data_IF_873950071671
#
_entry.id   IF_873950071671
#
_cell.length_a   1.000
_cell.length_b   1.000
_cell.length_c   1.000
_cell.angle_alpha   90.00
_cell.angle_beta   90.00
_cell.angle_gamma   90.00
#
_symmetry.space_group_name_H-M   'P 1'
#
loop_
_entity.id
_entity.type
_entity.pdbx_description
1 polymer ?
#
# COMPACT_ATOMS: atom_id res chain seq x y z
N UNK A 1 18.04 21.91 15.63
CA UNK A 1 17.72 21.41 16.53
C UNK A 1 19.20 20.94 17.35
N UNK A 2 20.38 19.99 16.32
CA UNK A 2 21.49 19.47 16.82
C UNK A 2 22.20 20.67 16.92
N UNK A 3 21.84 22.26 16.50
CA UNK A 3 22.77 23.21 17.44
C UNK A 3 22.63 23.64 19.04
N UNK A 4 21.62 23.03 19.29
CA UNK A 4 21.18 22.97 20.91
C UNK A 4 21.55 21.84 21.43
N UNK A 5 22.08 20.31 20.60
CA UNK A 5 22.38 19.20 21.48
C UNK A 5 21.79 18.48 21.21
N UNK A 6 20.53 18.64 20.68
CA UNK A 6 19.01 17.75 20.54
C UNK A 6 19.01 16.83 18.84
N UNK A 7 18.67 15.89 18.21
CA UNK A 7 18.03 15.72 17.41
C UNK A 7 16.26 15.26 17.37
N UNK A 8 15.49 15.43 16.43
CA UNK A 8 14.22 15.41 16.26
C UNK A 8 14.15 14.22 16.43
N UNK A 9 14.59 12.97 16.20
CA UNK A 9 14.44 11.60 15.61
C UNK A 9 13.38 10.91 15.28
N UNK A 10 12.43 11.50 14.85
CA UNK A 10 11.17 10.95 14.03
C UNK A 10 10.93 12.22 13.11
N UNK A 11 11.90 12.71 11.91
CA UNK A 11 11.97 13.41 10.92
C UNK A 11 11.01 13.01 9.60
N UNK A 12 9.58 13.24 9.70
CA UNK A 12 9.00 13.12 8.35
C UNK A 12 8.30 14.36 8.21
N UNK A 13 7.53 13.67 6.48
CA UNK A 13 6.64 14.85 5.74
C UNK A 13 5.59 15.01 6.97
N UNK A 14 4.86 14.16 7.52
CA UNK A 14 3.81 14.91 8.59
C UNK A 14 4.36 15.58 9.67
N UNK A 15 5.41 15.50 9.71
CA UNK A 15 5.87 16.32 10.89
C UNK A 15 6.51 17.44 10.56
N UNK A 16 6.66 18.20 9.19
CA UNK A 16 6.86 19.40 9.09
C UNK A 16 5.37 20.31 8.13
N UNK A 17 5.63 21.14 8.96
CA UNK A 17 4.19 21.86 8.83
C UNK A 17 5.34 23.45 7.61
N UNK A 18 4.41 23.75 6.86
CA UNK A 18 4.88 24.79 5.83
C UNK A 18 4.15 26.02 5.67
N UNK A 19 3.76 27.01 5.81
CA UNK A 19 2.89 27.98 5.65
C UNK A 19 3.07 28.70 4.25
N UNK A 20 2.26 29.57 4.05
CA UNK A 20 1.92 30.02 2.62
C UNK A 20 3.14 31.47 2.55
N UNK A 21 3.89 31.76 3.37
CA UNK A 21 5.09 32.72 2.95
C UNK A 21 6.43 31.46 3.37
N UNK A 22 6.12 30.37 3.11
CA UNK A 22 6.90 28.84 2.86
C UNK A 22 8.25 28.86 4.54
N UNK A 23 8.27 29.81 5.53
CA UNK A 23 8.03 29.19 6.90
C UNK A 23 7.80 27.71 7.04
N UNK A 24 9.26 27.09 7.81
CA UNK A 24 8.86 25.49 8.38
C UNK A 24 9.06 25.27 9.51
N UNK A 25 7.81 24.90 9.69
CA UNK A 25 8.04 24.68 11.13
C UNK A 25 7.94 23.24 11.62
N UNK A 26 8.82 22.59 12.51
CA UNK A 26 8.79 21.05 12.78
C UNK A 26 7.92 21.08 13.95
N UNK A 27 6.63 19.88 14.24
CA UNK A 27 6.19 19.55 15.22
C UNK A 27 5.99 17.93 15.51
N UNK A 28 5.38 17.46 16.82
CA UNK A 28 6.17 16.08 17.61
C UNK A 28 7.20 15.72 17.82
N UNK A 29 7.30 16.53 18.74
CA UNK A 29 8.90 16.29 19.26
C UNK A 29 8.90 14.85 20.47
N UNK A 30 8.07 14.36 20.34
CA UNK A 30 8.09 13.55 21.59
C UNK A 30 9.09 11.71 21.46
N UNK A 31 9.74 11.91 19.69
CA UNK A 31 10.68 10.94 19.74
C UNK A 31 11.71 11.99 20.07
N UNK A 32 12.03 13.12 20.36
CA UNK A 32 13.59 13.81 20.59
C UNK A 32 14.29 13.32 21.74
N UNK A 33 15.43 13.80 21.14
CA UNK A 33 16.75 12.53 22.22
C UNK A 33 17.62 13.70 22.42
N UNK A 34 18.58 13.24 23.23
CA UNK A 34 19.93 14.52 23.31
C UNK A 34 21.35 13.99 22.07
N UNK A 35 21.57 14.01 21.81
CA UNK A 35 22.74 13.67 20.76
C UNK A 35 23.83 13.32 21.85
N UNK A 36 24.00 13.25 22.72
CA UNK A 36 24.90 12.39 24.00
C UNK A 36 24.51 11.71 24.10
N UNK A 37 23.07 10.93 24.08
CA UNK A 37 22.59 9.52 24.54
C UNK A 37 22.75 8.59 23.42
N UNK A 38 23.17 7.45 24.19
CA UNK A 38 23.03 5.90 23.11
C UNK A 38 22.03 5.84 22.17
N UNK A 39 22.41 5.78 21.25
CA UNK A 39 21.88 5.44 20.16
C UNK A 39 20.12 4.13 20.34
N UNK A 40 19.31 4.74 20.03
CA UNK A 40 18.47 3.36 19.94
C UNK A 40 17.04 3.78 19.26
N UNK A 41 16.79 3.23 18.31
CA UNK A 41 15.55 3.76 17.36
C UNK A 41 14.13 3.17 18.59
N UNK A 42 13.38 3.57 18.68
CA UNK A 42 12.64 3.82 19.72
C UNK A 42 11.15 3.53 18.98
N UNK A 43 10.81 5.06 18.49
CA UNK A 43 9.93 5.22 17.31
C UNK A 43 10.52 5.71 16.09
N UNK A 44 10.03 5.02 14.96
CA UNK A 44 10.55 5.61 13.65
C UNK A 44 9.24 5.50 12.63
N UNK A 45 8.98 6.72 11.48
CA UNK A 45 8.03 6.62 10.43
C UNK A 45 8.86 5.68 9.68
N UNK A 46 8.43 4.42 8.85
CA UNK A 46 8.73 3.78 8.07
C UNK A 46 9.61 4.28 6.88
N UNK A 47 10.32 4.07 6.44
CA UNK A 47 11.47 4.58 4.99
C UNK A 47 12.00 5.66 5.54
N UNK A 48 12.10 6.50 7.00
CA UNK A 48 12.53 7.26 7.01
C UNK A 48 13.92 7.18 8.23
N UNK A 49 14.15 5.68 8.06
CA UNK A 49 15.27 5.55 9.26
C UNK A 49 16.16 4.30 8.49
N UNK A 50 17.38 4.20 8.76
CA UNK A 50 18.27 3.21 8.34
C UNK A 50 19.20 2.50 9.27
N UNK A 51 19.02 1.01 8.98
CA UNK A 51 19.84 0.24 9.76
C UNK A 51 20.88 0.80 10.07
N UNK A 52 21.82 0.96 9.06
CA UNK A 52 23.04 1.65 9.32
C UNK A 52 23.31 2.82 9.94
N UNK A 53 22.48 3.33 10.27
CA UNK A 53 22.96 4.56 11.13
C UNK A 53 23.51 4.48 13.10
N UNK A 54 24.56 4.86 12.98
CA UNK A 54 24.76 5.19 14.15
C UNK A 54 24.36 6.10 15.39
N UNK A 55 23.78 6.91 15.51
CA UNK A 55 23.82 7.74 15.68
C UNK A 55 22.43 9.04 15.51
N UNK A 56 21.94 9.46 16.53
CA UNK A 56 20.38 10.13 16.38
C UNK A 56 20.76 11.54 15.32
N UNK A 57 22.05 12.20 15.37
CA UNK A 57 21.99 13.23 14.32
C UNK A 57 22.30 12.58 12.96
N UNK A 58 22.93 11.38 12.57
CA UNK A 58 22.81 10.23 11.23
C UNK A 58 21.14 10.53 11.02
N UNK A 59 20.35 9.71 11.61
CA UNK A 59 18.92 9.36 11.45
C UNK A 59 18.05 10.86 11.04
N UNK A 60 18.63 11.98 11.77
CA UNK A 60 17.93 13.27 11.10
C UNK A 60 18.75 13.65 9.81
N UNK A 61 20.01 13.29 9.41
CA UNK A 61 20.13 13.40 8.07
C UNK A 61 19.41 12.79 7.27
N UNK A 62 19.81 11.45 7.54
CA UNK A 62 19.35 10.14 6.48
C UNK A 62 17.36 11.05 6.39
N UNK A 63 16.85 10.69 7.54
CA UNK A 63 15.22 11.62 7.13
C UNK A 63 15.25 12.05 6.48
N UNK A 64 15.70 13.72 7.14
CA UNK A 64 16.02 14.54 5.87
C UNK A 64 16.05 14.23 4.29
N UNK A 65 17.45 13.36 3.86
CA UNK A 65 17.70 13.41 3.15
C UNK A 65 15.91 12.40 2.02
N UNK A 66 15.52 11.91 2.30
CA UNK A 66 14.47 10.93 2.14
C UNK A 66 13.10 11.95 2.17
N UNK A 67 13.27 12.80 2.94
CA UNK A 67 12.18 13.98 2.83
C UNK A 67 12.33 14.90 1.47
N UNK A 68 13.55 15.28 1.29
CA UNK A 68 13.29 16.07 0.16
C UNK A 68 14.05 15.27 -1.20
N UNK A 69 13.85 13.99 -1.43
CA UNK A 69 13.71 12.98 -2.31
C UNK A 69 12.00 12.75 -2.27
N UNK A 70 11.53 12.94 -1.08
CA UNK A 70 10.29 12.94 -1.79
C UNK A 70 9.29 13.62 -2.58
N UNK A 71 9.17 14.97 -2.18
CA UNK A 71 9.41 16.26 -2.83
C UNK A 71 9.54 16.34 -4.50
N UNK A 72 10.11 15.42 -5.03
CA UNK A 72 10.74 15.55 -6.37
C UNK A 72 9.39 13.98 -6.99
N UNK A 73 9.70 12.67 -6.11
CA UNK A 73 8.85 11.28 -6.42
C UNK A 73 8.69 10.84 -5.32
N UNK A 74 6.79 11.30 -5.50
CA UNK A 74 6.56 10.90 -4.39
C UNK A 74 6.68 9.45 -3.56
N UNK A 75 6.78 8.23 -4.30
CA UNK A 75 7.22 7.19 -4.19
C UNK A 75 8.59 7.04 -3.00
N UNK A 76 8.72 6.49 -1.87
CA UNK A 76 9.45 6.73 -1.03
C UNK A 76 9.75 5.06 -0.85
N UNK A 77 10.44 4.55 -1.80
CA UNK A 77 11.24 3.17 -1.35
C UNK A 77 12.45 3.24 0.04
N UNK A 78 12.23 2.26 0.43
CA UNK A 78 13.11 2.11 1.31
C UNK A 78 14.96 1.61 0.66
N UNK A 79 15.63 2.92 0.63
CA UNK A 79 16.28 2.66 -0.10
C UNK A 79 17.78 2.30 -0.12
N UNK A 80 18.19 1.84 1.41
CA UNK A 80 19.06 1.05 1.88
C UNK A 80 19.07 -0.52 1.37
N UNK A 81 17.56 -0.46 1.01
CA UNK A 81 17.01 -2.41 0.62
C UNK A 81 17.00 -2.24 -0.50
N UNK A 82 17.31 -1.49 -1.76
CA UNK A 82 17.10 -0.89 -3.33
C UNK A 82 17.78 0.20 -3.49
N UNK A 83 19.44 0.46 -3.35
CA UNK A 83 19.88 1.76 -3.43
C UNK A 83 19.81 1.91 -5.42
N UNK A 84 19.73 0.95 -5.93
CA UNK A 84 19.44 1.07 -7.19
C UNK A 84 18.96 1.93 -7.69
N UNK A 85 17.17 1.94 -7.04
CA UNK A 85 16.14 2.93 -7.22
C UNK A 85 16.92 4.89 -7.70
N UNK A 86 17.52 4.80 -6.62
CA UNK A 86 17.85 6.39 -6.66
C UNK A 86 18.70 6.81 -8.25
N UNK A 87 19.10 5.88 -8.87
CA UNK A 87 19.52 6.15 -10.32
C UNK A 87 17.76 6.39 -11.10
N UNK A 88 17.13 5.11 -10.93
CA UNK A 88 16.00 5.58 -11.62
C UNK A 88 14.95 6.90 -11.13
N UNK A 89 15.29 7.21 -10.22
CA UNK A 89 14.89 8.83 -9.71
C UNK A 89 16.07 9.81 -10.15
N UNK A 90 16.40 9.73 -9.82
CA UNK A 90 17.85 10.74 -10.67
C UNK A 90 17.10 10.77 -12.12
N UNK A 91 17.30 10.09 -13.05
CA UNK A 91 16.55 10.22 -14.45
C UNK A 91 15.12 10.75 -14.44
N UNK A 92 14.45 10.30 -14.48
CA UNK A 92 13.15 10.98 -13.49
C UNK A 92 12.91 12.65 -13.43
N UNK A 93 13.71 12.92 -12.22
CA UNK A 93 14.37 13.94 -11.75
C UNK A 93 15.04 14.70 -12.83
N UNK A 94 15.88 14.40 -13.76
CA UNK A 94 16.76 15.31 -14.34
C UNK A 94 15.78 15.48 -16.09
N UNK A 95 14.95 14.50 -16.44
CA UNK A 95 13.66 14.65 -16.63
C UNK A 95 12.73 15.34 -16.97
N UNK A 96 11.88 15.31 -15.74
CA UNK A 96 11.03 16.59 -15.21
C UNK A 96 11.35 17.82 -14.71
N UNK A 97 12.66 18.40 -14.30
CA UNK A 97 13.55 19.29 -13.53
C UNK A 97 14.72 19.69 -13.48
N UNK A 98 14.96 18.91 -14.69
CA UNK A 98 16.89 19.41 -15.46
C UNK A 98 17.81 19.38 -14.33
N UNK A 99 19.04 19.44 -14.83
CA UNK A 99 20.15 19.05 -14.04
C UNK A 99 20.34 19.24 -12.69
N UNK A 100 19.81 20.50 -12.65
CA UNK A 100 20.37 21.64 -11.36
C UNK A 100 19.59 20.59 -9.81
N UNK A 101 18.74 20.41 -10.05
CA UNK A 101 17.84 19.48 -9.44
C UNK A 101 18.45 18.61 -8.94
N UNK A 102 18.64 17.39 -9.99
CA UNK A 102 19.23 16.53 -9.57
C UNK A 102 20.87 16.86 -8.96
N UNK A 103 21.20 17.49 -9.44
CA UNK A 103 22.61 17.72 -8.84
C UNK A 103 22.48 18.30 -7.24
N UNK A 104 21.22 19.38 -6.68
CA UNK A 104 21.00 19.43 -5.79
C UNK A 104 20.42 18.04 -4.98
N UNK A 105 19.61 17.38 -5.17
CA UNK A 105 19.26 16.26 -4.76
C UNK A 105 20.48 15.31 -4.45
N UNK A 106 21.75 15.21 -5.07
CA UNK A 106 23.11 14.28 -4.99
C UNK A 106 23.96 14.96 -4.01
N UNK A 107 23.79 16.60 -3.78
CA UNK A 107 24.20 17.06 -2.80
C UNK A 107 23.53 16.57 -1.33
N UNK A 108 22.17 16.33 -1.07
CA UNK A 108 21.51 16.34 -0.12
C UNK A 108 22.40 15.03 0.27
N UNK A 109 21.92 14.07 -0.61
CA UNK A 109 21.89 12.40 -0.48
C UNK A 109 23.70 12.24 -0.20
N UNK A 110 24.57 13.16 -0.29
CA UNK A 110 25.86 12.67 0.50
C UNK A 110 25.94 12.90 1.80
N UNK A 111 25.01 13.65 2.27
CA UNK A 111 25.25 13.31 3.80
C UNK A 111 24.21 12.52 4.47
N UNK A 112 23.71 11.08 3.62
CA UNK A 112 22.89 10.11 3.57
C UNK A 112 23.95 8.70 4.09
N UNK A 113 24.23 8.83 5.36
CA UNK A 113 25.51 7.54 5.76
C UNK A 113 25.17 6.33 4.74
N UNK A 114 26.00 5.25 4.32
CA UNK A 114 26.14 4.19 3.83
C UNK A 114 25.56 4.29 2.39
N UNK A 115 25.02 5.04 1.96
CA UNK A 115 23.99 4.86 0.55
C UNK A 115 25.38 5.69 -0.95
N UNK A 116 26.23 6.04 -0.07
CA UNK A 116 27.22 6.79 -1.14
C UNK A 116 27.97 6.24 -1.37
N UNK A 117 28.75 4.87 -1.09
CA UNK A 117 29.69 3.97 -1.81
C UNK A 117 29.30 3.25 -2.71
N UNK A 118 27.99 2.92 -2.67
CA UNK A 118 27.06 2.02 -3.61
C UNK A 118 26.33 2.52 -4.59
N UNK A 119 26.65 3.73 -4.92
CA UNK A 119 26.39 4.51 -6.25
C UNK A 119 27.01 4.39 -7.19
N UNK A 120 28.21 3.78 -7.34
CA UNK A 120 29.17 3.98 -8.78
C UNK A 120 28.05 3.17 -9.60
N UNK A 121 27.87 4.22 -10.88
CA UNK A 121 27.04 3.72 -12.14
C UNK A 121 27.73 2.80 -12.72
N UNK A 122 27.64 1.59 -13.03
CA UNK A 122 27.61 0.54 -14.16
C UNK A 122 27.17 1.48 -15.58
N UNK A 123 27.92 1.02 -16.51
CA UNK A 123 27.20 1.49 -17.89
C UNK A 123 25.87 0.82 -18.72
N UNK A 124 25.48 -0.39 -17.42
CA UNK A 124 24.32 -1.26 -17.87
C UNK A 124 23.03 -0.13 -17.25
N UNK A 125 23.31 0.45 -16.25
CA UNK A 125 21.85 1.37 -16.12
C UNK A 125 22.14 2.36 -16.57
N UNK A 126 22.50 3.21 -17.24
CA UNK A 126 22.52 4.45 -18.22
C UNK A 126 21.86 3.37 -19.65
N UNK A 127 22.12 2.64 -19.96
CA UNK A 127 21.75 1.77 -21.37
C UNK A 127 20.14 1.06 -20.98
N UNK A 128 19.89 0.84 -19.76
CA UNK A 128 18.69 0.77 -19.18
C UNK A 128 17.75 1.45 -18.92
N UNK A 129 18.10 2.69 -18.79
CA UNK A 129 17.28 4.32 -18.15
C UNK A 129 16.71 4.76 -19.61
N UNK A 130 17.89 4.51 -20.77
CA UNK A 130 17.86 5.49 -21.99
C UNK A 130 16.60 4.96 -22.89
N UNK A 131 16.75 3.05 -22.62
CA UNK A 131 15.33 2.14 -22.81
C UNK A 131 14.11 2.01 -22.31
N UNK A 132 14.13 2.52 -21.44
CA UNK A 132 12.64 3.06 -20.69
C UNK A 132 11.44 3.89 -21.11
N UNK A 133 12.00 4.61 -21.73
CA UNK A 133 11.16 5.72 -22.39
C UNK A 133 10.34 4.73 -23.98
N UNK A 134 11.26 3.68 -24.77
CA UNK A 134 11.00 2.81 -25.85
C UNK A 134 9.81 2.09 -25.28
N UNK A 135 10.25 1.26 -23.89
CA UNK A 135 9.53 0.40 -23.88
C UNK A 135 8.27 0.39 -23.46
N UNK A 136 8.43 1.78 -23.33
CA UNK A 136 6.35 2.25 -22.62
C UNK A 136 5.49 2.46 -24.30
N UNK A 137 6.65 2.41 -25.56
CA UNK A 137 5.53 2.26 -26.89
C UNK A 137 5.11 1.33 -26.50
N UNK A 138 3.71 1.21 -27.30
CA UNK A 138 2.42 -0.10 -27.62
C UNK A 138 3.30 -0.78 -27.65
N UNK A 139 4.25 -0.70 -28.85
CA UNK A 139 5.15 -2.02 -29.90
C UNK A 139 5.67 -2.85 -28.95
N UNK A 140 6.14 -2.29 -27.75
CA UNK A 140 7.11 -3.13 -26.90
C UNK A 140 6.78 -3.45 -25.57
N UNK A 141 5.28 -3.03 -25.40
CA UNK A 141 4.98 -3.58 -24.08
C UNK A 141 4.98 -5.09 -23.39
N UNK A 142 5.44 -5.56 -24.44
CA UNK A 142 5.38 -7.53 -24.34
C UNK A 142 6.91 -7.93 -24.01
N UNK A 143 7.80 -7.01 -24.68
CA UNK A 143 9.39 -6.91 -23.91
C UNK A 143 9.19 -6.43 -22.68
N UNK A 144 8.26 -5.45 -22.33
CA UNK A 144 8.39 -4.19 -21.11
C UNK A 144 7.57 -5.49 -19.67
N UNK A 145 6.98 -5.97 -20.44
CA UNK A 145 6.38 -6.92 -19.37
C UNK A 145 6.94 -8.34 -18.88
N UNK A 146 7.80 -8.62 -20.09
CA UNK A 146 8.69 -9.59 -20.15
C UNK A 146 9.82 -9.14 -19.08
N UNK A 147 10.42 -7.90 -18.86
CA UNK A 147 11.37 -7.71 -18.15
C UNK A 147 10.97 -7.28 -16.96
N UNK A 148 9.75 -7.04 -16.75
CA UNK A 148 8.93 -6.55 -15.53
C UNK A 148 9.27 -7.46 -14.77
N UNK A 149 8.75 -8.81 -14.84
CA UNK A 149 8.67 -10.18 -14.71
C UNK A 149 10.10 -10.80 -14.16
N UNK A 150 11.09 -10.48 -15.19
CA UNK A 150 12.55 -11.21 -14.70
C UNK A 150 12.75 -10.02 -13.82
N UNK A 151 12.77 -9.08 -13.20
CA UNK A 151 13.00 -8.14 -12.35
C UNK A 151 12.30 -8.48 -11.04
N UNK A 152 10.99 -8.73 -11.42
CA UNK A 152 10.26 -9.41 -9.79
C UNK A 152 10.87 -10.67 -9.70
N UNK A 153 11.29 -11.39 -10.68
CA UNK A 153 11.78 -12.95 -9.84
C UNK A 153 12.89 -12.60 -9.12
N UNK A 154 13.74 -11.90 -10.46
CA UNK A 154 15.53 -11.90 -9.29
C UNK A 154 15.36 -11.31 -8.62
N UNK A 155 14.57 -10.03 -8.34
CA UNK A 155 14.37 -9.30 -6.72
C UNK A 155 13.77 -10.00 -5.76
N UNK A 156 13.46 -11.47 -5.87
CA UNK A 156 12.83 -11.79 -4.84
C UNK A 156 13.68 -12.74 -4.04
N UNK A 157 13.55 -12.54 -2.96
CA UNK A 157 14.19 -13.00 -1.32
C UNK A 157 13.30 -13.72 -0.27
N UNK A 158 13.34 -14.92 -0.89
CA UNK A 158 12.12 -15.97 -0.14
C UNK A 158 12.67 -16.48 0.90
N UNK A 159 14.04 -16.35 1.61
CA UNK A 159 14.44 -16.67 3.02
C UNK A 159 14.59 -15.52 3.67
N UNK A 160 14.47 -14.32 3.14
CA UNK A 160 14.30 -13.15 4.14
C UNK A 160 13.16 -12.83 5.09
N UNK A 161 13.29 -11.91 5.14
CA UNK A 161 11.96 -11.24 6.39
C UNK A 161 10.93 -10.66 5.25
N UNK A 162 11.29 -10.17 4.14
CA UNK A 162 10.93 -9.13 3.43
C UNK A 162 11.61 -9.73 1.90
N UNK A 163 10.23 -10.64 1.04
CA UNK A 163 10.67 -11.53 0.56
C UNK A 163 10.70 -10.13 -1.20
N UNK A 164 9.88 -9.02 -1.44
CA UNK A 164 9.51 -8.73 -2.44
C UNK A 164 10.42 -7.01 -1.68
N UNK A 165 11.46 -6.67 -1.79
CA UNK A 165 12.52 -5.40 -1.40
C UNK A 165 11.87 -3.99 -1.92
N UNK A 166 11.61 -2.82 -1.27
CA UNK A 166 12.02 -1.26 -1.63
C UNK A 166 10.52 -1.15 -1.22
N UNK A 167 9.36 -1.79 -1.09
CA UNK A 167 7.73 -0.90 -1.16
C UNK A 167 7.88 -0.37 0.90
N UNK A 168 7.38 0.43 0.87
CA UNK A 168 7.46 1.03 1.97
C UNK A 168 6.34 0.73 2.71
N UNK A 169 5.02 0.52 2.80
CA UNK A 169 3.78 -0.30 2.25
C UNK A 169 3.63 -1.47 3.15
N UNK A 170 5.14 -2.64 2.93
CA UNK A 170 5.43 -3.88 3.79
C UNK A 170 5.72 -3.71 4.79
N UNK A 171 6.56 -2.54 5.70
CA UNK A 171 7.09 -1.87 6.64
C UNK A 171 5.94 -1.89 7.99
N UNK A 172 4.81 -1.03 6.87
CA UNK A 172 3.74 -0.54 8.00
C UNK A 172 3.33 -1.56 8.92
N UNK A 173 3.11 -3.53 8.93
CA UNK A 173 2.64 -4.03 9.95
C UNK A 173 3.18 -5.24 9.29
N UNK A 174 2.88 -6.06 10.05
CA UNK A 174 3.32 -7.32 9.89
C UNK A 174 2.41 -8.09 8.94
N UNK A 175 1.51 -7.75 8.57
CA UNK A 175 0.16 -8.16 7.70
C UNK A 175 0.27 -7.61 6.42
N UNK A 176 0.98 -6.57 6.36
CA UNK A 176 1.06 -5.56 4.77
C UNK A 176 2.06 -6.65 4.01
N UNK A 177 2.85 -6.75 4.51
CA UNK A 177 3.94 -8.11 3.70
C UNK A 177 3.33 -9.01 3.15
N UNK A 178 2.04 -9.70 3.51
CA UNK A 178 1.01 -10.66 2.92
C UNK A 178 0.03 -10.04 2.07
N UNK A 179 -0.12 -8.65 1.82
CA UNK A 179 -1.30 -8.25 1.60
C UNK A 179 -1.27 -8.42 -0.38
N UNK A 180 -2.44 -8.22 -0.84
CA UNK A 180 -2.52 -7.74 -1.90
C UNK A 180 -1.94 -6.60 -2.51
N UNK A 181 -2.18 -5.43 -1.67
CA UNK A 181 -2.00 -3.89 -2.60
C UNK A 181 -0.41 -3.96 -1.94
N UNK A 182 0.51 -4.46 -1.40
CA UNK A 182 2.13 -4.44 -1.01
C UNK A 182 2.39 -5.26 -0.88
N UNK A 183 2.12 -6.81 -0.96
CA UNK A 183 2.78 -7.80 -0.29
C UNK A 183 2.34 -9.01 -1.39
N UNK A 184 3.04 -10.47 -0.60
CA UNK A 184 3.16 -11.34 -1.43
C UNK A 184 1.40 -12.05 -2.09
N UNK A 185 0.61 -11.75 -1.62
CA UNK A 185 -0.59 -11.87 -2.87
C UNK A 185 -0.71 -11.11 -3.65
N UNK A 186 -0.35 -10.06 -3.41
CA UNK A 186 -0.24 -8.95 -4.75
C UNK A 186 1.07 -9.52 -5.68
N UNK A 187 2.13 -10.49 -5.75
CA UNK A 187 3.03 -10.21 -6.27
C UNK A 187 2.68 -11.57 -6.92
N UNK A 188 1.93 -12.80 -6.36
CA UNK A 188 1.58 -14.42 -6.61
C UNK A 188 0.65 -13.82 -7.66
N UNK A 189 -0.47 -13.13 -8.01
CA UNK A 189 -1.33 -12.72 -8.92
C UNK A 189 -0.82 -12.34 -10.06
N UNK A 190 0.39 -11.06 -9.84
CA UNK A 190 0.70 -10.61 -10.98
C UNK A 190 1.45 -11.61 -11.99
N UNK A 191 2.39 -12.75 -11.30
CA UNK A 191 2.89 -13.65 -11.41
C UNK A 191 1.93 -14.63 -12.11
N UNK A 192 0.83 -15.23 -11.99
CA UNK A 192 -0.11 -16.06 -12.71
C UNK A 192 -0.68 -14.87 -13.48
N UNK A 193 -1.08 -14.00 -13.60
CA UNK A 193 -1.53 -13.03 -14.53
C UNK A 193 0.07 -12.58 -15.80
N UNK A 194 0.74 -12.81 -15.39
CA UNK A 194 1.85 -12.96 -16.33
C UNK A 194 2.37 -14.23 -16.43
N UNK A 195 1.72 -15.22 -16.91
CA UNK A 195 1.56 -16.66 -17.35
C UNK A 195 2.64 -17.10 -16.66
N UNK A 196 3.29 -17.01 -15.24
CA UNK A 196 4.17 -17.66 -15.00
C UNK A 196 3.36 -18.58 -13.26
N UNK A 197 2.31 -19.52 -13.86
CA UNK A 197 1.60 -20.67 -12.81
C UNK A 197 2.50 -21.10 -11.34
N UNK A 198 3.62 -21.50 -12.31
CA UNK A 198 4.78 -22.49 -11.40
C UNK A 198 5.24 -21.57 -10.04
N UNK A 199 5.77 -20.44 -10.80
CA UNK A 199 6.04 -19.18 -9.50
C UNK A 199 5.24 -18.54 -9.10
N UNK A 200 3.86 -18.68 -9.71
CA UNK A 200 3.05 -18.07 -8.72
C UNK A 200 2.38 -18.90 -7.15
N UNK A 201 2.41 -20.33 -7.93
CA UNK A 201 1.66 -21.10 -6.99
C UNK A 201 2.95 -21.22 -5.95
N UNK A 202 4.38 -21.74 -6.13
CA UNK A 202 5.92 -21.68 -5.20
C UNK A 202 5.15 -20.33 -4.62
N UNK A 203 5.37 -19.18 -4.93
CA UNK A 203 5.29 -17.94 -4.47
C UNK A 203 4.65 -17.66 -3.38
N UNK A 204 2.94 -18.33 -3.51
CA UNK A 204 2.07 -18.15 -2.43
C UNK A 204 2.41 -19.38 -1.45
N UNK A 205 2.34 -20.11 -1.91
CA UNK A 205 3.01 -21.31 -1.26
C UNK A 205 3.67 -21.18 0.11
N UNK A 206 4.80 -20.69 0.07
CA UNK A 206 5.79 -19.84 1.21
C UNK A 206 5.29 -19.06 1.63
N UNK A 207 4.42 -17.90 0.87
CA UNK A 207 4.02 -16.76 1.36
C UNK A 207 2.94 -17.79 2.66
N UNK A 208 2.09 -18.66 1.98
CA UNK A 208 0.42 -18.45 3.03
C UNK A 208 1.43 -19.44 4.18
N UNK A 209 2.31 -20.05 3.96
CA UNK A 209 2.64 -20.77 4.94
C UNK A 209 3.55 -19.79 6.28
N UNK A 210 3.89 -18.71 5.86
CA UNK A 210 4.64 -17.57 7.07
C UNK A 210 3.55 -16.99 7.58
N UNK A 211 2.52 -16.88 7.18
CA UNK A 211 1.44 -15.62 7.02
C UNK A 211 0.50 -16.69 7.90
N UNK A 212 0.42 -17.77 7.76
CA UNK A 212 -0.54 -18.80 9.19
C UNK A 212 0.55 -18.63 10.14
N UNK A 213 1.48 -18.53 10.17
CA UNK A 213 2.63 -18.67 11.47
C UNK A 213 2.16 -17.44 12.12
N UNK A 214 1.97 -16.14 11.06
CA UNK A 214 2.04 -14.83 12.08
C UNK A 214 0.61 -15.07 12.79
N UNK A 215 -0.56 -15.26 11.75
CA UNK A 215 -1.76 -15.72 12.32
C UNK A 215 -1.79 -16.58 13.39
N UNK A 216 -1.24 -17.47 13.85
CA UNK A 216 -1.24 -18.25 15.40
C UNK A 216 -0.28 -17.66 16.36
N UNK A 217 0.55 -17.01 15.73
CA UNK A 217 1.05 -16.16 17.16
C UNK A 217 0.52 -14.25 17.29
N UNK A 218 -0.75 -14.14 16.69
CA UNK A 218 -1.23 -12.99 16.95
C UNK A 218 -2.75 -13.25 17.26
N UNK A 219 -3.01 -14.54 17.30
CA UNK A 219 -4.73 -15.53 18.09
C UNK A 219 -4.81 -14.90 19.62
N UNK A 220 -3.58 -14.13 20.35
CA UNK A 220 -4.03 -13.81 22.08
C UNK A 220 -4.24 -11.98 22.09
N UNK A 221 -4.71 -11.36 21.23
CA UNK A 221 -5.90 -10.07 21.17
C UNK A 221 -5.25 -9.23 20.34
N UNK A 222 -4.43 -9.42 19.01
CA UNK A 222 -4.32 -8.31 18.56
C UNK A 222 -5.70 -8.69 17.18
N UNK A 223 -6.23 -7.34 16.79
CA UNK A 223 -7.13 -7.17 16.06
C UNK A 223 -6.19 -7.40 14.25
N UNK A 224 -7.14 -8.50 13.71
CA UNK A 224 -6.70 -8.68 12.15
C UNK A 224 -7.58 -7.65 11.29
N UNK A 225 -6.62 -7.36 10.16
CA UNK A 225 -7.35 -6.10 9.29
C UNK A 225 -8.23 -7.67 8.21
N UNK A 226 -9.00 -7.46 8.34
CA UNK A 226 -9.68 -7.97 7.27
C UNK A 226 -9.83 -8.05 5.89
N UNK A 227 -9.76 -6.08 4.87
CA UNK A 227 -9.49 -5.74 3.85
C UNK A 227 -9.22 -6.69 2.65
N UNK A 228 -10.29 -6.58 1.72
CA UNK A 228 -9.17 -7.26 0.50
C UNK A 228 -8.13 -6.59 -0.01
N UNK A 229 -7.40 -5.41 -0.03
CA UNK A 229 -6.34 -4.86 -0.36
C UNK A 229 -5.11 -4.94 0.89
N UNK A 230 -5.56 -4.62 2.04
CA UNK A 230 -4.60 -4.51 3.13
C UNK A 230 -4.69 -5.88 4.08
N UNK A 231 -5.73 -6.77 3.48
CA UNK A 231 -6.09 -7.81 4.89
C UNK A 231 -6.05 -9.34 4.46
N UNK A 232 -6.42 -9.78 5.32
CA UNK A 232 -6.42 -11.40 5.12
C UNK A 232 -7.56 -11.77 3.98
N UNK A 233 -8.84 -11.04 3.67
CA UNK A 233 -9.56 -11.55 3.11
C UNK A 233 -9.11 -11.41 2.00
N UNK A 234 -7.89 -10.81 1.09
CA UNK A 234 -7.27 -10.44 -0.25
C UNK A 234 -6.33 -11.67 -0.27
N UNK A 235 -5.62 -12.34 0.51
CA UNK A 235 -5.06 -13.52 0.95
C UNK A 235 -5.27 -14.59 0.56
N UNK A 236 -6.95 -14.71 1.19
CA UNK A 236 -8.02 -15.93 0.75
C UNK A 236 -8.13 -15.82 -0.77
N UNK A 237 -8.46 -14.28 -1.21
CA UNK A 237 -9.05 -14.22 -2.48
C UNK A 237 -7.70 -15.04 -3.76
N UNK A 238 -6.04 -14.46 -3.43
CA UNK A 238 -5.14 -14.61 -4.24
C UNK A 238 -5.13 -16.45 -3.86
N UNK A 239 -5.53 -17.30 -2.66
CA UNK A 239 -5.39 -18.35 -2.96
C UNK A 239 -6.29 -18.91 -4.05
N UNK A 240 -7.71 -18.57 -4.07
CA UNK A 240 -8.86 -18.68 -4.64
C UNK A 240 -8.39 -18.60 -6.69
N UNK A 241 -7.70 -17.46 -6.56
CA UNK A 241 -6.93 -17.67 -8.38
C UNK A 241 -6.00 -17.90 -8.87
N UNK A 242 -4.54 -18.47 -7.46
CA UNK A 242 -3.65 -18.84 -7.71
C UNK A 242 -4.17 -20.74 -7.67
N UNK A 243 -4.89 -21.33 -6.60
CA UNK A 243 -5.19 -22.66 -6.54
C UNK A 243 -6.23 -22.98 -6.43
N UNK A 244 -7.54 -22.81 -5.73
CA UNK A 244 -8.73 -23.57 -5.70
C UNK A 244 -9.45 -22.79 -4.51
N UNK A 245 -10.86 -22.80 -5.26
CA UNK A 245 -11.69 -22.31 -3.84
C UNK A 245 -11.82 -23.11 -2.63
N UNK A 246 -11.75 -24.13 -2.55
CA UNK A 246 -10.60 -24.83 -1.62
C UNK A 246 -9.73 -24.49 -0.62
N UNK A 247 -9.04 -23.97 -1.03
CA UNK A 247 -8.23 -23.12 -0.41
C UNK A 247 -8.23 -22.08 0.01
N UNK A 248 -8.78 -20.88 -0.57
CA UNK A 248 -9.57 -20.17 0.17
C UNK A 248 -10.32 -20.01 1.03
N UNK A 249 -11.57 -20.94 1.05
CA UNK A 249 -12.20 -21.72 2.17
C UNK A 249 -11.51 -21.72 3.44
N UNK A 250 -10.19 -22.68 3.73
CA UNK A 250 -9.54 -22.73 4.05
C UNK A 250 -8.47 -21.60 4.98
N UNK A 251 -8.20 -20.39 4.10
CA UNK A 251 -7.57 -19.14 4.39
C UNK A 251 -8.75 -18.50 5.15
N UNK A 252 -10.03 -18.53 4.89
CA UNK A 252 -11.08 -17.50 5.43
C UNK A 252 -11.68 -17.76 7.00
N UNK A 253 -11.34 -20.18 7.17
CA UNK A 253 -11.49 -20.42 8.05
C UNK A 253 -10.34 -20.35 9.60
N UNK A 254 -9.65 -19.83 8.80
CA UNK A 254 -8.02 -19.17 9.55
C UNK A 254 -7.88 -17.78 10.32
N UNK A 255 -9.09 -17.06 9.51
CA UNK A 255 -8.90 -15.74 10.05
C UNK A 255 -10.39 -15.26 11.02
N UNK A 256 -11.15 -16.29 11.27
CA UNK A 256 -12.62 -15.95 12.30
C UNK A 256 -13.72 -15.23 11.77
N UNK A 257 -13.04 -14.99 9.92
CA UNK A 257 -14.22 -13.83 9.43
C UNK A 257 -15.75 -14.81 9.06
N UNK A 258 -15.25 -15.93 10.05
CA UNK A 258 -17.00 -16.80 9.95
C UNK A 258 -17.75 -16.01 11.07
N UNK A 259 -17.81 -15.37 11.97
CA UNK A 259 -18.23 -14.44 12.76
C UNK A 259 -18.98 -12.95 12.39
N UNK A 260 -20.28 -12.70 12.25
CA UNK A 260 -20.83 -11.76 11.80
C UNK A 260 -20.37 -10.50 13.18
N UNK A 261 -20.65 -10.87 14.52
CA UNK A 261 -19.67 -10.47 15.34
C UNK A 261 -18.27 -9.86 15.15
N UNK A 262 -17.56 -10.18 14.30
CA UNK A 262 -16.44 -9.47 14.03
C UNK A 262 -16.43 -8.40 13.13
N UNK A 263 -17.51 -9.27 11.49
CA UNK A 263 -17.77 -7.94 10.94
C UNK A 263 -18.47 -6.05 11.62
N UNK A 264 -19.61 -6.93 12.44
CA UNK A 264 -19.92 -5.77 13.50
C UNK A 264 -18.87 -4.92 13.66
N UNK A 265 -17.73 -5.04 14.02
CA UNK A 265 -17.24 -4.30 15.01
C UNK A 265 -15.84 -3.42 13.67
N UNK A 266 -16.02 -3.67 12.00
CA UNK A 266 -15.26 -2.97 10.84
C UNK A 266 -16.59 -1.89 10.73
N UNK A 267 -15.75 -0.47 10.64
CA UNK A 267 -16.48 1.04 10.80
C UNK A 267 -15.74 1.16 9.60
N UNK A 268 -15.13 0.26 8.96
CA UNK A 268 -14.55 0.90 7.14
C UNK A 268 -15.55 0.03 6.56
N UNK A 269 -15.90 1.13 5.39
CA UNK A 269 -16.86 0.91 4.47
C UNK A 269 -16.27 0.72 3.00
N UNK A 270 -14.99 1.37 2.95
CA UNK A 270 -14.24 1.34 1.29
C UNK A 270 -13.99 -0.21 1.13
N UNK A 271 -13.23 0.05 -0.19
CA UNK A 271 -13.00 -1.40 -0.85
C UNK A 271 -11.55 -1.70 -0.68
N UNK A 272 -10.91 -1.03 -0.09
CA UNK A 272 -9.78 -1.17 0.23
C UNK A 272 -9.33 -1.93 1.51
N UNK A 273 -10.08 -1.68 2.83
CA UNK A 273 -9.81 -1.84 3.64
C UNK A 273 -11.24 -2.29 4.70
N UNK A 274 -12.33 -1.82 4.41
CA UNK A 274 -13.66 -2.16 4.36
C UNK A 274 -14.23 -3.32 4.34
N UNK A 275 -16.14 -3.22 4.58
CA UNK A 275 -16.56 -4.18 4.17
C UNK A 275 -16.83 -3.98 2.64
N UNK A 276 -17.17 -3.40 2.10
CA UNK A 276 -17.27 -3.18 0.43
C UNK A 276 -16.07 -4.06 -0.55
N UNK A 277 -14.78 -4.15 0.00
CA UNK A 277 -13.93 -5.16 -0.39
C UNK A 277 -13.82 -6.42 -0.13
N UNK A 278 -14.75 -6.63 1.19
CA UNK A 278 -14.92 -7.89 1.69
C UNK A 278 -16.43 -8.58 1.01
N UNK A 279 -16.80 -7.76 0.53
CA UNK A 279 -17.84 -8.04 -0.22
C UNK A 279 -17.94 -8.52 -1.65
N UNK A 280 -17.09 -7.54 -2.33
CA UNK A 280 -16.72 -8.03 -3.55
C UNK A 280 -15.89 -9.02 -3.32
N UNK A 281 -15.00 -9.64 -2.72
CA UNK A 281 -14.82 -11.23 -2.30
C UNK A 281 -15.35 -11.85 -2.38
N UNK A 282 -16.58 -12.21 -1.88
CA UNK A 282 -17.44 -13.38 -1.13
C UNK A 282 -18.79 -13.06 -2.39
N UNK A 283 -19.36 -11.59 -3.14
CA UNK A 283 -19.46 -11.90 -4.33
C UNK A 283 -18.99 -12.62 -5.60
N UNK A 284 -17.75 -12.39 -5.60
CA UNK A 284 -16.68 -12.99 -6.89
C UNK A 284 -16.87 -14.69 -6.13
N UNK A 285 -16.93 -14.76 -5.04
CA UNK A 285 -16.70 -16.42 -5.08
C UNK A 285 -17.99 -16.96 -5.17
N UNK A 286 -18.83 -16.59 -5.76
CA UNK A 286 -20.26 -16.97 -5.68
C UNK A 286 -21.14 -17.76 -4.69
N UNK A 287 -21.34 -17.29 -3.71
CA UNK A 287 -21.60 -17.52 -2.24
C UNK A 287 -23.27 -18.79 -2.53
N UNK A 288 -23.86 -19.60 -2.29
CA UNK A 288 -24.51 -20.51 -2.48
C UNK A 288 -25.91 -20.00 -2.09
N UNK A 289 -26.80 -19.91 -2.13
CA UNK A 289 -28.08 -19.75 -1.19
C UNK A 289 -27.43 -20.46 -0.16
N UNK A 290 -28.01 -19.96 1.32
CA UNK A 290 -27.76 -20.40 2.69
C UNK A 290 -26.50 -20.83 2.65
N UNK A 291 -25.29 -20.80 2.13
CA UNK A 291 -24.33 -20.62 2.74
C UNK A 291 -23.82 -19.66 3.76
N UNK A 292 -22.93 -19.68 5.24
CA UNK A 292 -22.16 -19.10 5.69
C UNK A 292 -21.68 -17.71 4.92
N UNK A 293 -21.13 -17.64 3.91
CA UNK A 293 -20.98 -16.86 3.29
C UNK A 293 -22.00 -15.81 2.82
N UNK A 294 -23.01 -16.62 2.19
CA UNK A 294 -24.36 -15.77 1.60
C UNK A 294 -24.69 -14.59 2.95
N UNK A 295 -24.72 -15.28 4.03
CA UNK A 295 -25.40 -15.17 5.54
C UNK A 295 -24.57 -13.32 5.58
N UNK A 296 -22.97 -13.34 5.49
CA UNK A 296 -21.81 -12.52 5.57
C UNK A 296 -21.76 -11.69 4.95
N UNK A 297 -22.50 -11.90 3.36
CA UNK A 297 -22.97 -11.16 2.30
C UNK A 297 -23.89 -10.12 2.44
N UNK A 298 -25.25 -10.63 2.72
CA UNK A 298 -26.25 -9.99 3.43
C UNK A 298 -26.03 -9.06 4.38
N UNK A 299 -25.50 -9.22 5.37
CA UNK A 299 -25.35 -8.81 6.05
C UNK A 299 -24.56 -7.46 5.83
N UNK A 300 -22.85 -7.54 5.14
CA UNK A 300 -22.50 -6.57 4.59
C UNK A 300 -23.22 -5.69 3.71
N UNK A 301 -24.11 -6.68 2.94
CA UNK A 301 -25.03 -5.61 1.70
C UNK A 301 -25.75 -4.86 2.58
N UNK A 302 -26.53 -4.75 3.66
CA UNK A 302 -27.15 -4.22 5.10
C UNK A 302 -26.68 -3.13 5.48
N UNK A 303 -25.18 -3.33 5.78
CA UNK A 303 -24.78 -2.48 6.53
C UNK A 303 -23.90 -1.05 5.85
N UNK A 304 -23.68 -1.53 4.32
CA UNK A 304 -23.03 -0.63 3.12
C UNK A 304 -23.86 0.41 2.60
N UNK A 305 -25.36 -0.40 2.79
CA UNK A 305 -27.03 0.24 1.89
C UNK A 305 -27.08 1.19 3.28
N UNK A 306 -27.11 0.71 4.22
CA UNK A 306 -27.84 1.49 5.50
C UNK A 306 -26.53 2.88 5.56
N UNK A 307 -25.23 2.68 5.48
CA UNK A 307 -24.30 3.74 5.72
C UNK A 307 -24.72 4.79 4.18
N UNK A 308 -24.57 4.07 3.62
CA UNK A 308 -25.06 4.94 1.85
C UNK A 308 -26.21 5.47 2.26
N UNK A 309 -27.01 4.66 2.44
CA UNK A 309 -28.72 5.75 2.89
C UNK A 309 -28.36 7.30 3.78
N UNK A 310 -27.75 6.94 4.68
CA UNK A 310 -27.52 7.80 5.80
C UNK A 310 -26.61 9.28 5.30
N UNK A 311 -25.81 8.52 3.94
CA UNK A 311 -24.84 9.28 4.21
C UNK A 311 -25.24 10.67 2.72
N UNK A 312 -25.80 9.91 2.10
CA UNK A 312 -26.55 10.36 1.01
C UNK A 312 -27.60 11.72 1.55
N UNK A 313 -27.94 11.79 2.85
CA UNK A 313 -28.54 12.52 3.64
C UNK A 313 -27.79 13.54 4.39
N UNK A 314 -26.63 13.25 4.63
CA UNK A 314 -25.83 13.63 6.19
C UNK A 314 -24.87 15.06 5.17
N UNK A 315 -24.52 15.94 6.18
CA UNK A 315 -23.58 16.46 5.67
C UNK A 315 -22.14 16.07 5.52
N UNK A 316 -21.45 14.73 5.83
CA UNK A 316 -20.49 14.01 5.48
C UNK A 316 -20.47 13.80 3.70
N UNK A 317 -21.12 12.86 3.40
CA UNK A 317 -21.50 13.30 1.60
C UNK A 317 -21.69 14.63 0.60
N UNK A 318 -22.29 15.59 1.54
CA UNK A 318 -22.40 16.95 0.79
C UNK A 318 -21.24 17.92 1.19
N UNK A 319 -20.08 17.75 2.17
CA UNK A 319 -18.77 18.35 2.46
C UNK A 319 -18.16 18.29 1.45
N UNK A 320 -17.22 19.66 1.10
CA UNK A 320 -16.16 19.25 0.06
C UNK A 320 -14.76 18.23 0.80
N UNK A 321 -15.03 17.73 2.05
CA UNK A 321 -14.25 16.63 2.31
C UNK A 321 -14.28 15.11 2.08
N UNK A 322 -15.56 15.58 1.39
CA UNK A 322 -16.16 13.87 1.33
C UNK A 322 -15.12 13.00 0.53
N UNK A 323 -14.67 11.81 0.70
CA UNK A 323 -13.67 11.33 0.05
C UNK A 323 -14.55 10.41 -1.21
N UNK A 324 -14.63 10.27 -1.89
CA UNK A 324 -14.79 9.71 -3.55
C UNK A 324 -13.88 8.68 -4.57
N UNK A 325 -12.83 8.84 -3.64
CA UNK A 325 -12.10 7.80 -4.53
C UNK A 325 -12.70 6.39 -4.59
N UNK A 326 -12.08 5.59 -5.56
CA UNK A 326 -12.42 4.27 -5.70
C UNK A 326 -12.05 3.71 -4.73
N UNK A 327 -10.79 3.30 -4.35
CA UNK A 327 -10.21 2.55 -3.01
C UNK A 327 -10.85 2.70 -1.69
N UNK A 328 -10.87 3.69 -1.29
CA UNK A 328 -11.30 4.36 -0.01
C UNK A 328 -12.27 5.51 0.34
N UNK A 329 -12.61 5.27 -0.61
CA UNK A 329 -13.58 6.31 -0.74
C UNK A 329 -15.61 5.93 -0.86
N UNK A 330 -16.25 6.67 -1.11
CA UNK A 330 -17.71 6.21 -1.25
C UNK A 330 -17.75 5.56 -2.89
N UNK A 331 -16.87 5.86 -3.66
CA UNK A 331 -17.01 5.25 -5.32
C UNK A 331 -16.79 4.21 -5.00
N UNK A 332 -16.01 3.57 -4.27
CA UNK A 332 -16.02 2.16 -3.84
C UNK A 332 -16.98 1.23 -3.09
N UNK A 333 -17.70 1.79 -1.98
CA UNK A 333 -19.07 1.31 -1.86
C UNK A 333 -19.94 1.11 -2.84
N UNK A 334 -20.24 2.62 -3.95
CA UNK A 334 -21.42 2.54 -4.74
C UNK A 334 -20.84 1.00 -5.69
N UNK A 335 -19.80 1.25 -6.13
CA UNK A 335 -19.30 -0.12 -6.66
C UNK A 335 -19.25 -1.21 -6.15
N UNK A 336 -19.52 -2.14 -5.19
CA UNK A 336 -19.71 -2.53 -4.92
C UNK A 336 -21.45 -3.13 -4.68
N UNK A 337 -22.03 -1.87 -4.45
CA UNK A 337 -23.90 -2.00 -4.45
C UNK A 337 -24.07 -2.35 -5.90
N UNK A 338 -23.59 -1.62 -6.62
CA UNK A 338 -23.88 -2.20 -8.07
C UNK A 338 -23.70 -3.37 -8.26
N UNK A 339 -22.23 -4.04 -8.25
CA UNK A 339 -22.15 -5.50 -8.27
C UNK A 339 -23.17 -6.43 -7.90
N UNK A 340 -23.37 -6.07 -6.33
CA UNK A 340 -24.11 -7.07 -5.62
C UNK A 340 -25.84 -7.04 -6.30
N UNK A 341 -25.74 -5.35 -6.93
CA UNK A 341 -27.31 -5.50 -7.64
C UNK A 341 -27.72 -6.24 -8.87
N UNK A 342 -26.30 -6.69 -9.64
CA UNK A 342 -26.51 -7.44 -10.87
C UNK A 342 -26.70 -8.45 -10.21
N UNK A 343 -25.69 -9.09 -9.52
CA UNK A 343 -26.04 -10.51 -8.95
C UNK A 343 -26.99 -10.94 -8.83
N UNK A 344 -28.01 -10.12 -7.54
CA UNK A 344 -29.00 -10.03 -6.64
C UNK A 344 -30.94 -9.62 -7.51
N UNK A 345 -30.27 -8.95 -9.02
CA UNK A 345 -31.47 -8.90 -9.94
C UNK A 345 -32.49 -7.32 -8.60
N UNK A 346 -31.63 -6.73 -7.83
CA UNK A 346 -32.45 -5.93 -7.07
C UNK A 346 -32.10 -4.46 -7.35
N UNK A 347 -32.84 -3.92 -7.95
CA UNK A 347 -33.18 -2.20 -8.02
C UNK A 347 -32.90 -1.06 -7.47
N UNK A 348 -34.02 -1.38 -5.95
CA UNK A 348 -32.78 -0.83 -5.29
C UNK A 348 -30.97 -0.60 -4.67
N UNK A 349 -30.45 -1.83 -4.44
CA UNK A 349 -28.98 -1.95 -4.64
C UNK A 349 -28.81 -0.64 -5.80
N UNK A 350 -29.38 -0.87 -7.16
CA UNK A 350 -28.75 -0.40 -8.37
C UNK A 350 -29.05 1.27 -8.09
N UNK A 351 -30.62 1.41 -7.89
CA UNK A 351 -30.55 2.64 -7.45
C UNK A 351 -29.86 3.57 -6.65
N UNK A 352 -29.22 2.65 -5.31
CA UNK A 352 -28.47 3.72 -4.48
C UNK A 352 -27.23 3.63 -5.07
N UNK A 353 -27.07 2.32 -5.82
CA UNK A 353 -25.05 3.01 -6.51
C UNK A 353 -25.38 4.12 -7.31
N UNK A 354 -26.17 4.30 -8.39
CA UNK A 354 -26.43 4.97 -8.96
C UNK A 354 -26.27 6.73 -8.53
N UNK A 355 -26.95 6.98 -7.09
CA UNK A 355 -27.00 7.62 -6.50
C UNK A 355 -25.58 8.66 -6.26
N UNK A 356 -24.52 7.53 -5.63
CA UNK A 356 -23.34 7.44 -5.10
C UNK A 356 -22.82 8.15 -6.62
N UNK A 357 -22.66 7.53 -7.94
CA UNK A 357 -22.60 7.75 -8.97
C UNK A 357 -22.29 9.23 -9.29
N UNK A 358 -23.82 9.34 -8.95
CA UNK A 358 -24.09 11.43 -9.68
C UNK A 358 -23.43 11.96 -8.41
N UNK A 359 -23.58 11.93 -7.28
CA UNK A 359 -22.77 12.83 -6.18
C UNK A 359 -21.13 12.83 -6.99
N UNK A 360 -20.42 11.74 -7.06
CA UNK A 360 -19.22 11.83 -7.55
C UNK A 360 -19.46 12.47 -8.32
N UNK A 361 -19.79 12.53 -9.75
CA UNK A 361 -19.43 13.27 -10.65
C UNK A 361 -20.24 14.76 -10.13
N UNK A 362 -20.78 15.30 -9.92
CA UNK A 362 -21.46 16.46 -8.77
C UNK A 362 -19.61 17.01 -8.44
N UNK A 363 -19.11 16.35 -7.60
CA UNK A 363 -18.00 16.64 -6.72
C UNK A 363 -16.89 16.90 -7.81
N UNK A 364 -16.65 15.65 -8.76
CA UNK A 364 -15.93 15.83 -9.69
C UNK A 364 -15.80 17.67 -10.58
N UNK A 365 -16.89 17.55 -10.95
CA UNK A 365 -17.41 19.04 -11.58
C UNK A 365 -17.22 20.34 -10.75
N UNK A 366 -17.69 20.17 -9.89
CA UNK A 366 -17.30 21.94 -8.66
C UNK A 366 -15.84 21.37 -8.07
N UNK A 367 -14.94 20.69 -8.25
CA UNK A 367 -13.17 20.71 -7.97
C UNK A 367 -12.40 21.07 -8.73
N UNK A 368 -13.11 22.33 -9.78
CA UNK A 368 -12.12 23.05 -10.44
C UNK A 368 -12.44 24.88 -9.79
#
# INVERSE_FOLDING_TARGET
MHGIGFAVGDLSLSNVLINDSLEIKLIDFEAAKKLSQDFQVDIATPGFTNDAVCNYEQQDWYAFAVIVHRLFVPICPIYYLAPSLLFCQDYMVQKHFGNEAVSFLRSVRSRMLGLTPLLSHGPFIDKALQACDKLLDPENIETFMRLLYKGIVSGLDLRGEYPVKGDISMYGDEMSKYSIGSGFAGVSLALLKSSCLENSEWFYAIAREKYISVLRKLKDGMSFRAGLFNGTVGVAMAAYEVFSREECHKMLSYIGISHIDYLAGIDDYSLYSGLSGIGMALLSLGASRNSHEEKMLSYILSKVYERCDCGLTSQDMLSSKADFTLMKGWLGAGLFLWKASLCRKDDALRSRAESIFRLTLTHLANAD
#
